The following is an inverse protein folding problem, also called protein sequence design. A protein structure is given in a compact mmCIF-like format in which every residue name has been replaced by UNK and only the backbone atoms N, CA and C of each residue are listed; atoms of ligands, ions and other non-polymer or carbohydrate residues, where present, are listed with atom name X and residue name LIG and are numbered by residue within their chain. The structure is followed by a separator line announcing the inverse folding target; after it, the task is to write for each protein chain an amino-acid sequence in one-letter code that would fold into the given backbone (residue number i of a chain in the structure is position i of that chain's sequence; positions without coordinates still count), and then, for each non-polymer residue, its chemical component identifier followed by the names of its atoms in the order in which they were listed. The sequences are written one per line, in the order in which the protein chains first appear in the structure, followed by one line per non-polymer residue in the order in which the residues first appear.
data_IF_892658639486
#
_entry.id   IF_892658639486
#
_cell.length_a   1.000
_cell.length_b   1.000
_cell.length_c   1.000
_cell.angle_alpha   90.00
_cell.angle_beta   90.00
_cell.angle_gamma   90.00
#
_symmetry.space_group_name_H-M   'P 1'
#
loop_
_entity.id
_entity.type
_entity.pdbx_description
1 polymer ?
#
# COMPACT_ATOMS: atom_id res chain seq x y z
N UNK A 1 -3.51 -8.81 -26.39
CA UNK A 1 -4.30 -10.23 -26.98
C UNK A 1 -4.47 -9.65 -28.61
N UNK A 2 -3.38 -10.31 -29.18
CA UNK A 2 -3.62 -9.75 -30.79
C UNK A 2 -5.13 -10.14 -31.73
N UNK A 3 -5.40 -11.31 -31.17
CA UNK A 3 -6.50 -11.82 -31.78
C UNK A 3 -7.86 -12.63 -31.37
N UNK A 4 -8.20 -11.12 -30.79
CA UNK A 4 -10.10 -11.42 -30.14
C UNK A 4 -10.35 -10.14 -30.15
N UNK A 5 -11.57 -10.33 -30.90
CA UNK A 5 -12.86 -9.76 -31.61
C UNK A 5 -13.25 -8.95 -30.08
N UNK A 6 -14.01 -10.25 -28.83
CA UNK A 6 -14.54 -9.84 -27.78
C UNK A 6 -14.40 -10.37 -26.22
N UNK A 7 -13.93 -9.59 -25.55
CA UNK A 7 -13.44 -10.13 -24.51
C UNK A 7 -14.73 -9.75 -22.84
N UNK A 8 -14.92 -10.90 -22.60
CA UNK A 8 -15.69 -10.71 -21.30
C UNK A 8 -15.28 -10.85 -19.98
N UNK A 9 -15.28 -9.72 -19.19
CA UNK A 9 -14.48 -10.06 -18.05
C UNK A 9 -15.75 -9.39 -17.02
N UNK A 10 -15.69 -9.20 -15.44
CA UNK A 10 -15.94 -8.69 -14.36
C UNK A 10 -15.73 -7.10 -14.26
N UNK A 11 -16.26 -5.92 -14.04
CA UNK A 11 -15.99 -4.96 -13.66
C UNK A 11 -14.58 -4.50 -13.04
N UNK A 12 -14.41 -5.48 -11.96
CA UNK A 12 -13.25 -5.66 -11.34
C UNK A 12 -12.10 -5.84 -12.34
N UNK A 13 -11.60 -6.49 -13.35
CA UNK A 13 -10.84 -6.42 -14.41
C UNK A 13 -10.71 -5.28 -14.76
N UNK A 14 -11.38 -4.39 -14.98
CA UNK A 14 -11.23 -2.87 -15.53
C UNK A 14 -10.90 -1.60 -14.51
N UNK A 15 -12.19 -1.66 -13.59
CA UNK A 15 -11.94 -0.56 -12.21
C UNK A 15 -11.62 -0.45 -11.40
N UNK A 16 -10.75 -2.20 -10.82
CA UNK A 16 -9.83 -2.14 -10.03
C UNK A 16 -8.36 -1.81 -10.45
N UNK A 17 -7.99 -0.43 -9.88
CA UNK A 17 -6.14 0.23 -10.69
C UNK A 17 -5.39 -1.29 -10.60
N UNK A 18 -5.43 -2.12 -9.86
CA UNK A 18 -4.73 -2.90 -9.50
C UNK A 18 -4.56 -4.37 -10.69
N UNK A 19 -5.46 -4.31 -11.28
CA UNK A 19 -5.65 -5.11 -12.18
C UNK A 19 -6.08 -4.70 -13.51
N UNK A 20 -6.91 -3.53 -13.50
CA UNK A 20 -7.15 -2.83 -14.50
C UNK A 20 -5.33 -2.50 -15.24
N UNK A 21 -4.21 -2.20 -14.76
CA UNK A 21 -2.61 -1.70 -15.59
C UNK A 21 -2.55 -2.83 -16.14
N UNK A 22 -2.62 -4.25 -15.80
CA UNK A 22 -2.20 -5.22 -16.66
C UNK A 22 -3.24 -5.92 -17.56
N UNK A 23 -4.43 -5.55 -17.46
CA UNK A 23 -5.50 -6.12 -18.48
C UNK A 23 -5.86 -4.92 -19.40
N UNK A 24 -5.67 -3.23 -18.99
CA UNK A 24 -5.83 -2.40 -20.17
C UNK A 24 -4.93 -1.91 -21.00
N UNK A 25 -3.66 -2.99 -20.50
CA UNK A 25 -2.10 -2.37 -21.71
C UNK A 25 -2.59 -2.87 -22.86
N UNK A 26 -3.28 -4.52 -22.83
CA UNK A 26 -3.33 -5.08 -23.62
C UNK A 26 -4.39 -4.68 -24.47
N UNK A 27 -5.72 -4.25 -24.24
CA UNK A 27 -6.37 -3.60 -24.83
C UNK A 27 -5.92 -2.41 -25.78
N UNK A 28 -6.75 -2.54 -27.02
CA UNK A 28 -6.75 -1.52 -27.72
C UNK A 28 -7.64 0.10 -27.55
N UNK A 29 -6.88 0.82 -28.02
CA UNK A 29 -7.82 2.64 -27.36
C UNK A 29 -8.82 2.62 -28.18
N UNK A 30 -8.89 2.07 -29.18
CA UNK A 30 -10.13 1.99 -29.81
C UNK A 30 -11.71 1.17 -29.68
N UNK A 31 -11.16 0.01 -28.70
CA UNK A 31 -12.05 -0.78 -28.22
C UNK A 31 -13.39 -0.16 -27.45
N UNK A 32 -14.72 -0.98 -28.24
CA UNK A 32 -15.81 -0.73 -28.05
C UNK A 32 -16.11 -1.20 -26.38
N UNK A 33 -15.89 -0.40 -25.00
CA UNK A 33 -16.07 -0.80 -24.22
C UNK A 33 -17.69 -0.86 -23.96
N UNK A 34 -18.39 -2.14 -23.46
CA UNK A 34 -19.82 -2.30 -22.97
C UNK A 34 -20.09 -2.72 -21.21
N UNK A 35 -20.90 -1.46 -20.83
CA UNK A 35 -21.07 -2.11 -19.41
C UNK A 35 -22.15 -2.51 -19.34
N UNK A 36 -22.40 -4.00 -18.72
CA UNK A 36 -23.68 -5.00 -18.57
C UNK A 36 -23.98 -4.96 -17.07
N UNK A 37 -25.38 -4.70 -16.54
CA UNK A 37 -25.71 -4.22 -15.38
C UNK A 37 -24.88 -3.03 -14.49
N UNK A 38 -24.54 -2.06 -15.18
CA UNK A 38 -23.89 -0.63 -14.62
C UNK A 38 -24.28 -0.35 -13.34
N UNK A 39 -25.73 -0.63 -12.58
CA UNK A 39 -25.99 0.08 -11.59
C UNK A 39 -25.11 -0.35 -10.50
N UNK A 40 -24.07 -0.98 -10.40
CA UNK A 40 -23.12 -1.46 -9.20
C UNK A 40 -21.99 -0.83 -9.21
N UNK A 41 -21.57 0.13 -10.30
CA UNK A 41 -20.58 0.21 -11.04
C UNK A 41 -19.41 1.41 -9.57
N UNK A 42 -20.69 2.13 -8.82
CA UNK A 42 -20.27 2.85 -7.75
C UNK A 42 -19.77 2.19 -6.92
N UNK A 43 -20.43 1.35 -6.54
CA UNK A 43 -19.68 -0.08 -5.14
C UNK A 43 -18.56 -0.25 -5.96
N UNK A 44 -18.15 -0.94 -6.44
CA UNK A 44 -16.74 -1.29 -7.34
C UNK A 44 -16.05 -0.67 -7.10
N UNK A 45 -15.83 0.87 -7.66
CA UNK A 45 -15.01 1.95 -7.00
C UNK A 45 -14.41 2.34 -5.89
N UNK A 46 -15.67 2.20 -5.02
CA UNK A 46 -15.78 2.49 -3.63
C UNK A 46 -14.62 1.32 -3.51
N UNK A 47 -15.21 0.06 -3.08
CA UNK A 47 -14.42 -1.41 -2.93
C UNK A 47 -13.25 -1.14 -3.19
N UNK A 48 -12.40 -0.51 -4.27
CA UNK A 48 -11.37 -0.95 -5.16
C UNK A 48 -10.24 -0.08 -4.72
N UNK A 49 -10.80 1.18 -4.03
CA UNK A 49 -9.45 2.29 -3.33
C UNK A 49 -9.83 1.77 -1.60
N UNK A 50 -11.10 1.18 -1.08
CA UNK A 50 -11.23 1.16 0.32
C UNK A 50 -10.01 0.00 1.19
N UNK A 51 -9.78 0.51 1.97
CA UNK A 51 -8.71 -0.11 3.01
C UNK A 51 -9.13 -0.17 4.22
N UNK A 52 -9.62 -1.34 4.97
CA UNK A 52 -10.08 -1.72 6.19
C UNK A 52 -8.50 -2.45 6.79
N UNK A 53 -8.32 -1.78 7.93
CA UNK A 53 -6.99 -2.44 9.18
C UNK A 53 -7.94 -2.56 10.36
N UNK A 54 -7.42 -3.86 10.68
CA UNK A 54 -7.99 -4.27 12.13
C UNK A 54 -7.26 -4.45 13.02
N UNK A 55 -7.32 -4.45 14.00
CA UNK A 55 -6.00 -4.77 15.29
C UNK A 55 -5.34 -5.58 15.23
N UNK A 56 -5.76 -6.83 14.92
CA UNK A 56 -4.71 -8.58 14.30
C UNK A 56 -4.05 -8.24 13.32
N UNK A 57 -4.57 -7.31 12.50
CA UNK A 57 -3.56 -7.14 11.51
C UNK A 57 -2.26 -6.33 11.64
N UNK A 58 -2.65 -5.44 12.73
CA UNK A 58 -1.61 -4.09 12.89
C UNK A 58 -0.59 -5.02 13.78
N UNK A 59 -0.94 -5.47 14.44
CA UNK A 59 -0.32 -6.58 15.68
C UNK A 59 0.84 -8.00 14.49
N UNK A 60 -0.22 -8.48 13.45
CA UNK A 60 0.92 -8.92 12.41
C UNK A 60 1.78 -8.00 11.76
N UNK A 61 1.38 -7.33 11.21
CA UNK A 61 2.12 -6.27 10.34
C UNK A 61 3.52 -5.70 11.82
N UNK A 62 3.04 -5.46 12.45
CA UNK A 62 4.43 -5.58 13.60
C UNK A 62 5.60 -6.63 14.02
N UNK A 63 4.41 -7.67 13.75
CA UNK A 63 6.15 -8.93 13.78
C UNK A 63 6.52 -9.12 12.27
N UNK A 64 5.54 -8.48 11.62
CA UNK A 64 6.41 -8.51 9.99
C UNK A 64 7.39 -7.67 9.91
N UNK A 65 7.34 -6.52 10.63
CA UNK A 65 8.51 -5.09 10.38
C UNK A 65 9.59 -6.05 11.64
N UNK A 66 9.31 -6.12 12.57
CA UNK A 66 10.25 -6.91 13.03
C UNK A 66 11.62 -8.34 12.56
N UNK A 67 10.99 -8.89 12.08
CA UNK A 67 11.43 -10.14 11.36
C UNK A 67 12.34 -9.50 10.05
N UNK A 68 11.25 -8.43 9.32
CA UNK A 68 12.20 -7.68 8.13
C UNK A 68 13.43 -6.70 8.38
N UNK A 69 13.55 -6.32 10.09
CA UNK A 69 14.62 -5.91 10.63
C UNK A 69 15.70 -6.68 10.64
N UNK A 70 15.49 -7.79 11.58
CA UNK A 70 16.46 -8.93 11.80
C UNK A 70 16.88 -9.04 9.98
N UNK A 71 16.46 -9.63 9.35
CA UNK A 71 16.87 -9.86 7.54
C UNK A 71 17.63 -8.94 7.33
N UNK A 72 17.21 -7.99 7.58
CA UNK A 72 18.49 -6.42 7.09
C UNK A 72 19.89 -6.73 7.64
N UNK A 73 19.55 -6.87 8.97
CA UNK A 73 21.06 -7.28 9.99
C UNK A 73 21.24 -8.31 9.69
N UNK A 74 20.93 -9.57 9.49
CA UNK A 74 21.63 -10.56 9.00
C UNK A 74 22.37 -10.32 7.50
N UNK A 75 21.31 -9.85 6.82
CA UNK A 75 21.95 -9.35 5.03
C UNK A 75 23.52 -8.32 4.87
N UNK A 76 23.23 -7.27 5.99
CA UNK A 76 24.20 -6.58 6.15
C UNK A 76 25.42 -6.84 6.76
N UNK A 77 25.48 -8.40 7.33
CA UNK A 77 26.52 -9.25 8.10
C UNK A 77 27.07 -10.27 6.66
N UNK A 78 26.83 -10.73 6.18
CA UNK A 78 26.75 -11.24 5.01
C UNK A 78 27.07 -11.05 3.63
N UNK A 79 26.00 -9.97 3.24
CA UNK A 79 26.53 -9.90 1.80
C UNK A 79 25.83 -8.08 1.83
N UNK A 80 26.57 -7.27 2.36
CA UNK A 80 25.84 -5.70 2.30
C UNK A 80 26.40 -4.99 1.18
N UNK A 81 26.86 -5.86 0.12
CA UNK A 81 26.58 -5.07 -1.35
C UNK A 81 25.51 -4.85 -1.93
N UNK A 82 24.80 -6.45 -1.48
CA UNK A 82 22.87 -5.97 -1.88
C UNK A 82 22.33 -4.82 -1.22
N UNK A 83 22.67 -4.34 -0.46
CA UNK A 83 21.63 -3.60 0.06
C UNK A 83 22.37 -1.86 -0.35
N UNK A 84 23.94 -1.73 -0.93
CA UNK A 84 24.32 -0.85 -1.39
C UNK A 84 24.10 -0.59 -3.22
N UNK A 85 24.02 -1.81 -3.59
CA UNK A 85 23.29 -1.64 -4.88
C UNK A 85 21.58 -1.17 -4.96
N UNK A 86 20.75 -1.68 -4.13
CA UNK A 86 19.25 -1.42 -4.01
C UNK A 86 19.47 -0.01 -3.60
N UNK A 87 20.22 0.70 -2.67
CA UNK A 87 20.71 2.61 -2.40
C UNK A 87 20.88 3.13 -3.37
N UNK A 88 21.31 2.46 -4.59
CA UNK A 88 22.38 3.08 -5.55
C UNK A 88 20.98 2.93 -6.63
N UNK A 89 20.26 1.79 -6.98
CA UNK A 89 19.28 1.86 -8.11
C UNK A 89 17.92 3.05 -7.02
N UNK A 90 17.98 3.32 -6.29
CA UNK A 90 16.29 4.00 -5.45
C UNK A 90 17.48 5.55 -5.46
N UNK A 91 18.68 5.58 -5.90
CA UNK A 91 19.03 6.83 -5.99
C UNK A 91 18.83 7.72 -7.32
N UNK A 92 19.53 6.50 -8.56
CA UNK A 92 19.18 6.89 -10.24
C UNK A 92 17.64 7.13 -10.57
N UNK A 93 16.82 6.61 -9.19
CA UNK A 93 15.27 6.84 -9.96
C UNK A 93 14.48 5.59 -10.25
N UNK A 94 13.09 5.45 -10.57
CA UNK A 94 13.20 4.01 -10.67
C UNK A 94 12.79 4.15 -12.25
N UNK A 95 13.25 4.14 -13.07
CA UNK A 95 13.55 4.43 -14.19
C UNK A 95 13.83 2.79 -15.30
N UNK A 96 13.51 1.52 -14.43
CA UNK A 96 13.13 0.44 -14.69
C UNK A 96 11.47 0.22 -14.33
N UNK A 97 10.74 0.02 -15.53
CA UNK A 97 9.44 -0.07 -15.80
C UNK A 97 8.92 -1.74 -14.90
N UNK A 98 8.49 -1.30 -13.90
CA UNK A 98 8.14 -2.26 -13.16
C UNK A 98 7.29 -3.48 -13.76
N UNK A 99 6.93 -3.27 -15.37
CA UNK A 99 6.32 -4.45 -16.24
C UNK A 99 6.87 -4.90 -16.66
N UNK A 100 8.39 -5.44 -16.90
CA UNK A 100 9.43 -6.37 -17.21
C UNK A 100 9.34 -7.22 -15.95
N UNK A 101 9.13 -6.88 -14.90
CA UNK A 101 9.51 -8.15 -14.08
C UNK A 101 7.82 -8.22 -13.00
N UNK A 102 6.79 -8.12 -13.35
CA UNK A 102 5.37 -8.14 -13.08
C UNK A 102 5.04 -9.16 -13.41
N UNK A 103 5.61 -9.89 -14.31
CA UNK A 103 4.66 -11.25 -14.96
C UNK A 103 5.58 -12.52 -14.07
N UNK A 104 6.00 -12.63 -13.15
CA UNK A 104 6.31 -13.52 -12.48
C UNK A 104 5.39 -13.54 -10.90
N UNK A 105 5.39 -12.68 -10.19
CA UNK A 105 5.56 -12.10 -9.16
C UNK A 105 3.43 -11.39 -8.81
N UNK A 106 2.78 -12.55 -9.18
CA UNK A 106 1.13 -12.05 -9.14
C UNK A 106 0.36 -11.84 -7.94
N UNK A 107 1.50 -11.64 -6.77
CA UNK A 107 0.79 -11.52 -5.49
C UNK A 107 0.87 -10.30 -5.02
N UNK A 108 2.13 -8.80 -5.51
CA UNK A 108 2.13 -7.96 -4.87
C UNK A 108 1.35 -6.92 -5.48
N UNK A 109 0.83 -6.43 -5.86
CA UNK A 109 -0.44 -4.99 -6.08
C UNK A 109 -0.21 -4.01 -5.51
N UNK A 110 0.59 -2.92 -6.01
CA UNK A 110 0.70 -1.59 -5.36
C UNK A 110 -0.69 -0.91 -5.43
N UNK A 111 -0.94 0.20 -4.94
CA UNK A 111 -2.41 0.98 -4.80
C UNK A 111 -1.54 1.53 -6.32
N UNK A 112 -2.94 2.06 -7.01
CA UNK A 112 -2.40 2.60 -8.30
C UNK A 112 -2.18 4.06 -7.36
N UNK A 113 -1.36 4.57 -8.06
CA UNK A 113 -0.85 6.09 -7.59
C UNK A 113 -1.05 7.15 -8.94
N UNK A 114 -1.12 7.74 -9.09
CA UNK A 114 -1.05 8.97 -10.25
C UNK A 114 0.17 8.53 -11.04
N UNK A 115 0.21 8.85 -12.33
CA UNK A 115 1.56 8.41 -13.19
C UNK A 115 2.76 9.45 -12.71
N UNK A 116 2.57 10.62 -12.10
CA UNK A 116 3.48 11.55 -11.66
C UNK A 116 4.41 11.38 -10.73
N UNK A 117 3.52 10.44 -10.14
CA UNK A 117 4.07 9.84 -8.61
C UNK A 117 5.20 8.42 -8.78
N UNK A 118 5.19 8.09 -10.00
CA UNK A 118 5.81 7.06 -10.41
C UNK A 118 7.37 7.05 -11.03
N UNK A 119 7.08 8.80 -11.25
CA UNK A 119 8.56 8.84 -12.04
C UNK A 119 9.16 9.57 -10.58
N UNK A 120 8.87 9.57 -9.77
CA UNK A 120 9.61 10.62 -8.91
C UNK A 120 10.95 9.48 -7.75
N UNK A 121 12.01 9.65 -7.48
CA UNK A 121 13.36 9.49 -6.97
C UNK A 121 12.60 9.05 -5.59
N UNK A 122 12.71 7.84 -5.09
CA UNK A 122 12.28 8.03 -3.38
C UNK A 122 13.27 8.33 -2.48
N UNK A 123 12.20 9.54 -1.80
CA UNK A 123 13.15 10.28 -1.08
C UNK A 123 13.77 9.47 0.28
N UNK A 124 14.89 11.00 0.19
CA UNK A 124 16.17 10.11 0.81
C UNK A 124 15.88 10.01 2.29
N UNK A 125 15.20 10.14 3.20
CA UNK A 125 15.03 9.83 4.51
C UNK A 125 14.24 8.13 4.62
N UNK A 126 13.54 7.50 3.48
CA UNK A 126 13.51 5.96 3.29
C UNK A 126 14.33 5.66 2.77
N UNK A 127 15.19 5.90 1.51
CA UNK A 127 16.64 4.83 1.01
C UNK A 127 17.26 3.73 1.62
N UNK A 128 17.42 4.23 2.93
CA UNK A 128 18.53 3.38 3.69
C UNK A 128 17.25 2.30 4.62
N UNK A 129 17.63 0.94 4.00
CA UNK A 129 16.88 -0.42 4.64
C UNK A 129 16.36 -0.16 6.02
N UNK A 130 17.69 0.49 7.13
CA UNK A 130 17.25 0.60 8.81
C UNK A 130 16.54 1.63 8.69
N UNK A 131 16.01 2.83 8.34
CA UNK A 131 15.48 3.68 8.30
C UNK A 131 13.87 3.41 7.78
N UNK A 132 13.95 2.94 6.48
CA UNK A 132 12.90 2.27 6.02
C UNK A 132 12.32 1.20 7.35
N UNK A 133 12.71 0.31 7.96
CA UNK A 133 12.16 0.04 8.97
C UNK A 133 11.60 0.37 10.11
N UNK A 134 12.70 1.40 10.92
CA UNK A 134 12.61 2.63 11.80
C UNK A 134 11.13 3.55 11.89
N UNK A 135 11.05 3.83 10.30
CA UNK A 135 9.84 4.47 9.66
C UNK A 135 8.14 3.78 9.81
N UNK A 136 8.53 2.63 9.21
CA UNK A 136 7.28 1.34 9.05
C UNK A 136 6.98 1.07 10.84
N UNK A 137 7.72 0.65 11.71
CA UNK A 137 7.74 0.36 13.13
C UNK A 137 7.12 1.98 13.76
N UNK A 138 7.85 2.97 13.68
CA UNK A 138 6.94 3.86 13.93
C UNK A 138 5.58 3.94 13.19
N UNK A 139 5.18 4.38 12.29
CA UNK A 139 3.92 4.21 12.00
C UNK A 139 2.62 3.25 12.27
N UNK A 140 3.10 1.63 12.39
CA UNK A 140 2.38 0.36 12.40
C UNK A 140 2.22 0.85 13.79
N UNK A 141 2.46 1.38 14.51
CA UNK A 141 2.62 1.97 16.55
C UNK A 141 1.77 2.92 16.35
N UNK A 142 1.91 3.95 15.96
CA UNK A 142 0.79 5.10 15.32
C UNK A 142 -0.49 4.55 15.20
N UNK A 143 -0.75 3.79 14.76
CA UNK A 143 -2.04 3.07 13.88
C UNK A 143 -2.53 2.38 15.39
N UNK A 144 -1.53 1.81 15.78
CA UNK A 144 -2.10 1.13 17.36
C UNK A 144 -2.29 1.65 18.51
N UNK A 145 -1.96 2.77 18.35
CA UNK A 145 -2.15 3.97 19.43
C UNK A 145 -4.03 4.49 18.55
N UNK A 146 -4.04 4.96 17.73
CA UNK A 146 -5.22 5.79 17.34
C UNK A 146 -6.19 4.18 17.19
N UNK A 147 -6.14 2.99 17.25
CA UNK A 147 -6.93 2.11 17.48
C UNK A 147 -7.47 2.05 19.04
N UNK A 148 -6.83 2.84 19.83
CA UNK A 148 -7.33 2.38 21.68
C UNK A 148 -8.65 4.17 21.47
N UNK A 149 -8.99 4.00 20.88
CA UNK A 149 -10.09 5.70 21.01
C UNK A 149 -10.82 4.38 21.30
N UNK A 150 -12.46 5.14 21.87
CA UNK A 150 -13.28 4.22 21.96
C UNK A 150 -14.58 4.92 21.66
N UNK A 151 -14.55 6.10 20.87
CA UNK A 151 -15.55 6.70 20.04
C UNK A 151 -15.64 6.49 18.71
N UNK A 152 -16.33 6.77 18.05
CA UNK A 152 -16.14 6.75 16.30
C UNK A 152 -15.73 8.10 16.30
N UNK A 153 -14.68 7.80 15.12
CA UNK A 153 -13.67 9.36 14.44
C UNK A 153 -14.02 9.22 13.24
N UNK A 154 -14.17 10.35 12.35
CA UNK A 154 -14.22 10.42 11.11
C UNK A 154 -12.95 11.93 11.01
N UNK A 155 -12.29 11.41 9.91
CA UNK A 155 -11.23 12.97 9.92
C UNK A 155 -10.94 12.69 8.32
N UNK A 156 -10.39 14.08 8.13
CA UNK A 156 -9.83 13.85 6.75
C UNK A 156 -8.29 13.10 6.57
N UNK A 157 -7.80 12.65 4.99
CA UNK A 157 -6.84 12.62 5.38
C UNK A 157 -5.47 13.66 6.13
N UNK A 158 -5.86 14.44 5.22
CA UNK A 158 -5.02 16.00 5.67
C UNK A 158 -5.22 16.17 7.32
N UNK A 159 -6.27 16.34 7.75
CA UNK A 159 -6.24 16.09 9.27
C UNK A 159 -5.34 15.05 10.22
N UNK A 160 -5.46 13.68 9.30
CA UNK A 160 -4.78 12.51 9.71
C UNK A 160 -3.51 12.53 10.03
N UNK A 161 -2.98 13.09 8.78
CA UNK A 161 -1.71 13.29 7.97
C UNK A 161 -0.49 14.57 8.93
N UNK A 162 -1.48 15.65 9.13
CA UNK A 162 -1.06 16.63 10.18
C UNK A 162 -0.89 15.79 11.77
N UNK A 163 -2.21 15.20 12.85
CA UNK A 163 -1.73 14.53 13.86
C UNK A 163 -0.94 13.62 13.40
N UNK A 164 -0.73 12.75 12.13
CA UNK A 164 0.37 11.84 12.57
C UNK A 164 2.00 12.70 12.75
N UNK A 165 2.15 13.65 11.63
CA UNK A 165 3.37 15.00 11.74
C UNK A 165 3.52 14.66 13.30
N UNK A 166 2.32 15.29 13.91
CA UNK A 166 2.54 16.12 14.65
C UNK A 166 3.13 15.38 16.10
N UNK A 167 3.10 13.88 16.32
CA UNK A 167 3.06 13.04 17.16
C UNK A 167 4.56 12.06 16.86
N UNK A 168 4.59 11.96 15.60
CA UNK A 168 5.39 10.76 15.25
C UNK A 168 7.00 11.48 14.30
N UNK A 169 6.78 12.89 13.81
CA UNK A 169 7.48 13.44 13.03
C UNK A 169 7.48 12.59 11.48
N UNK A 170 6.66 11.98 11.20
CA UNK A 170 6.53 11.46 9.89
C UNK A 170 5.76 12.40 8.96
N UNK A 171 6.48 13.05 7.85
CA UNK A 171 6.11 13.52 6.75
C UNK A 171 5.61 12.49 6.01
N UNK A 172 4.65 13.00 5.17
CA UNK A 172 3.81 13.44 4.04
C UNK A 172 4.56 12.74 2.68
N UNK A 173 5.33 13.03 2.52
CA UNK A 173 5.61 12.70 1.16
C UNK A 173 6.63 11.47 0.99
N UNK A 174 7.59 10.68 2.13
CA UNK A 174 7.94 9.36 2.44
C UNK A 174 6.45 7.94 2.37
N UNK A 175 5.34 8.99 3.01
CA UNK A 175 4.58 7.69 2.58
C UNK A 175 4.05 7.25 1.79
N UNK A 176 3.82 8.65 0.68
CA UNK A 176 3.63 8.13 -0.83
C UNK A 176 4.52 7.05 -1.55
N UNK A 177 5.34 6.85 -1.12
CA UNK A 177 6.25 5.41 -1.72
C UNK A 177 6.36 4.60 -1.15
N UNK A 178 5.71 4.74 0.28
CA UNK A 178 5.65 3.45 1.32
C UNK A 178 5.49 2.30 0.60
N UNK A 179 4.78 1.87 -0.20
CA UNK A 179 4.08 0.42 -0.59
C UNK A 179 5.03 0.18 -1.98
N UNK A 180 5.96 1.20 -2.53
CA UNK A 180 7.17 0.50 -3.49
C UNK A 180 7.82 0.19 -2.64
N UNK A 181 8.46 1.23 -1.84
CA UNK A 181 9.84 0.64 -1.14
C UNK A 181 9.46 -0.58 -0.40
N UNK A 182 8.43 -0.83 0.04
CA UNK A 182 8.22 -2.18 0.90
C UNK A 182 8.38 -3.18 -0.31
N UNK A 183 8.21 -2.91 -1.73
CA UNK A 183 8.09 -3.93 -2.59
C UNK A 183 9.76 -4.08 -3.00
N UNK A 184 10.11 -3.09 -3.33
CA UNK A 184 11.33 -3.22 -3.51
C UNK A 184 12.44 -3.63 -2.66
N UNK A 185 11.99 -3.53 -1.34
CA UNK A 185 12.50 -4.34 0.06
C UNK A 185 12.93 -5.89 0.02
N UNK A 186 11.58 -6.13 -0.08
CA UNK A 186 11.11 -7.97 -0.70
C UNK A 186 11.76 -8.63 -1.23
N UNK A 187 11.31 -7.71 -2.57
CA UNK A 187 12.35 -8.25 -3.77
C UNK A 187 14.43 -8.33 -3.23
N UNK A 188 14.63 -7.25 -3.04
CA UNK A 188 15.77 -7.42 -2.39
C UNK A 188 16.22 -8.58 -1.36
N UNK A 189 15.54 -8.29 -0.64
CA UNK A 189 15.57 -9.41 0.92
C UNK A 189 15.40 -11.45 0.42
N UNK A 190 14.73 -11.61 -0.96
CA UNK A 190 14.57 -12.51 -1.38
C UNK A 190 13.09 -12.81 -0.59
N UNK A 191 12.53 -12.72 -0.14
CA UNK A 191 11.52 -13.46 1.07
C UNK A 191 10.92 -14.23 0.11
N UNK A 192 10.99 -15.38 0.42
CA UNK A 192 9.94 -16.41 -0.34
C UNK A 192 8.22 -16.88 -0.05
N UNK A 193 8.58 -16.65 1.62
CA UNK A 193 7.16 -16.27 2.44
C UNK A 193 6.18 -14.76 2.29
N UNK A 194 5.76 -14.63 1.14
CA UNK A 194 5.19 -13.35 1.05
C UNK A 194 3.66 -13.51 1.59
N UNK A 195 3.25 -14.62 2.27
CA UNK A 195 2.30 -14.62 2.63
C UNK A 195 1.71 -14.02 4.51
N UNK A 196 3.09 -14.06 5.17
CA UNK A 196 3.82 -13.68 6.23
C UNK A 196 3.75 -11.51 6.21
N UNK A 197 3.76 -11.59 4.86
CA UNK A 197 3.84 -9.58 4.70
C UNK A 197 2.95 -9.09 4.22
N UNK A 198 1.71 -10.07 3.88
CA UNK A 198 0.08 -9.26 4.00
C UNK A 198 -0.53 -8.51 4.46
N UNK A 199 -0.02 -8.79 5.51
CA UNK A 199 -0.61 -7.50 6.41
C UNK A 199 -0.25 -6.11 6.44
N UNK A 200 1.30 -6.19 6.48
CA UNK A 200 2.47 -5.43 6.57
C UNK A 200 1.89 -4.61 4.68
N UNK A 201 2.00 -5.45 4.20
CA UNK A 201 1.82 -4.95 2.91
C UNK A 201 0.52 -3.87 2.69
N UNK A 202 -0.76 -4.72 3.16
CA UNK A 202 -2.04 -3.34 3.84
C UNK A 202 -1.96 -1.98 4.52
N UNK A 203 -0.58 -2.55 5.00
CA UNK A 203 -0.48 -0.82 5.86
C UNK A 203 0.28 -0.03 4.93
N UNK A 204 1.16 -0.48 4.64
CA UNK A 204 2.28 0.49 3.42
C UNK A 204 1.33 0.83 2.41
N UNK A 205 -0.43 0.01 1.88
CA UNK A 205 -0.94 0.57 1.15
C UNK A 205 -1.92 1.63 1.43
N UNK A 206 -1.96 1.48 2.19
CA UNK A 206 -2.96 2.27 3.42
C UNK A 206 -2.09 3.80 3.44
N UNK A 207 -0.68 3.64 3.98
CA UNK A 207 0.15 4.67 4.16
C UNK A 207 -0.07 5.55 2.92
N UNK A 208 0.28 4.66 1.88
CA UNK A 208 -0.07 5.17 0.14
C UNK A 208 -0.66 6.04 -0.16
N UNK A 209 -2.07 5.72 -0.03
CA UNK A 209 -3.40 5.82 -0.49
C UNK A 209 -3.34 7.49 0.15
N UNK A 210 -3.74 7.34 1.40
CA UNK A 210 -3.83 8.43 2.86
C UNK A 210 -2.66 9.91 1.82
N UNK A 211 -1.52 9.27 1.88
CA UNK A 211 -0.93 10.33 1.52
C UNK A 211 -0.95 11.32 0.01
N UNK A 212 -1.71 10.71 -0.92
CA UNK A 212 -1.60 10.37 -2.28
C UNK A 212 -2.87 11.42 -2.34
N UNK A 213 -4.00 10.62 -1.91
CA UNK A 213 -5.49 11.31 -2.10
C UNK A 213 -5.94 12.15 -0.60
N UNK A 214 -5.95 13.39 -1.38
CA UNK A 214 -6.52 14.00 -0.03
C UNK A 214 -7.90 14.69 -0.35
N UNK A 215 -8.65 14.46 -1.29
CA UNK A 215 -9.58 14.86 -1.87
C UNK A 215 -10.45 13.39 -2.19
N UNK A 216 -12.19 13.70 -1.46
CA UNK A 216 -12.75 12.66 -1.68
C UNK A 216 -13.16 11.11 -1.39
N UNK A 217 -11.94 11.40 0.05
CA UNK A 217 -11.69 10.04 1.03
C UNK A 217 -11.63 10.52 2.21
N UNK A 218 -11.90 9.08 3.05
CA UNK A 218 -12.21 10.02 4.60
C UNK A 218 -11.81 9.08 5.03
N UNK A 219 -11.72 9.07 6.55
CA UNK A 219 -10.53 7.63 7.37
C UNK A 219 -12.10 7.57 8.74
N UNK A 220 -12.46 6.65 8.53
CA UNK A 220 -13.51 6.39 9.92
C UNK A 220 -12.65 5.35 10.73
N UNK A 221 -12.62 5.75 11.83
CA UNK A 221 -12.32 4.35 13.08
C UNK A 221 -13.46 4.29 13.85
N UNK A 222 -13.75 3.04 13.69
CA UNK A 222 -15.07 2.97 14.37
C UNK A 222 -14.20 1.52 15.51
N UNK A 223 -14.83 1.65 16.78
CA UNK A 223 -14.34 0.93 17.95
C UNK A 223 -14.56 -0.11 18.42
N UNK A 224 -15.89 -0.17 17.93
CA UNK A 224 -17.01 -1.27 18.47
C UNK A 224 -18.19 -1.62 17.05
N UNK A 225 -17.84 -3.10 16.62
CA UNK A 225 -19.03 -3.78 15.64
C UNK A 225 -20.60 -2.81 15.91
N UNK A 226 -20.91 -3.00 16.50
CA UNK A 226 -22.36 -2.54 16.96
C UNK A 226 -22.43 -1.02 18.12
N UNK A 227 -23.01 -0.84 18.16
CA UNK A 227 -23.71 0.67 18.67
C UNK A 227 -23.97 0.04 20.68
N UNK A 228 -24.28 -1.05 20.67
CA UNK A 228 -24.44 -2.48 22.16
C UNK A 228 -23.55 -2.88 22.56
N UNK A 229 -22.31 -3.27 21.51
CA UNK A 229 -20.63 -3.61 21.87
C UNK A 229 -20.12 -3.18 23.25
N UNK A 230 -19.99 -4.04 23.65
CA UNK A 230 -19.25 -3.49 25.44
C UNK A 230 -17.90 -4.17 25.01
N UNK A 231 -16.95 -5.42 24.33
CA UNK A 231 -16.07 -5.62 23.94
C UNK A 231 -15.29 -4.73 22.56
N UNK A 232 -14.14 -3.76 23.04
CA UNK A 232 -13.65 -3.11 22.02
C UNK A 232 -13.11 -4.05 20.06
N UNK A 233 -13.56 -4.11 19.26
CA UNK A 233 -13.57 -4.38 18.17
C UNK A 233 -13.08 -3.47 17.28
N UNK A 234 -12.02 -2.53 17.13
CA UNK A 234 -11.72 -1.51 16.34
C UNK A 234 -11.25 -1.52 15.25
N UNK A 235 -12.48 -0.98 14.07
CA UNK A 235 -11.75 -1.04 12.56
C UNK A 235 -11.58 0.23 12.13
N UNK A 236 -10.31 0.32 11.26
CA UNK A 236 -10.09 1.64 10.57
C UNK A 236 -9.89 1.63 9.32
N UNK A 237 -11.19 2.00 8.38
CA UNK A 237 -11.49 2.57 6.94
C UNK A 237 -10.45 3.26 6.42
N UNK A 238 -10.50 3.48 5.40
CA UNK A 238 -10.39 4.31 4.44
C UNK A 238 -11.15 4.15 3.60
N UNK A 239 -12.08 5.15 3.14
CA UNK A 239 -12.71 4.80 2.14
C UNK A 239 -13.06 6.12 1.13
#
# INVERSE_FOLDING_TARGET
MPFVDVVIYSFHYLLDPKVAEQVSKELSKDAIVVFDEAHNIDNVCIESLSIDLTRPMLDSAARSVTKLGEKIEEIKTTDAAKLQDEYAKLVEGLEEPASEAADEDNFMSNPVLPDDLLNEAIPGNIRKAEHFVAFLKRFVEYLKTRMRVLHVVAETPLSFLQHLKDITYIERRPLRFCAERLQSMIRTLELNRLDEYSSLQKVASFATLVATYEKGFLLILEPFETDNATVPNPIFHFT
#
